data_IF_116144003657
#
_entry.id   IF_116144003657
#
_cell.length_a   1.000
_cell.length_b   1.000
_cell.length_c   1.000
_cell.angle_alpha   90.00
_cell.angle_beta   90.00
_cell.angle_gamma   90.00
#
_symmetry.space_group_name_H-M   'P 1'
#
loop_
_entity.id
_entity.type
_entity.pdbx_description
1 polymer ?
#
# COMPACT_ATOMS: atom_id res chain seq x y z
N UNK A 1 -32.62 -10.44 -9.34
CA UNK A 1 -31.07 -9.39 -9.01
C UNK A 1 -30.16 -8.94 -9.65
N UNK A 2 -30.43 -7.64 -9.91
CA UNK A 2 -29.35 -7.58 -11.95
C UNK A 2 -27.95 -7.90 -11.42
N UNK A 3 -27.44 -8.39 -12.24
CA UNK A 3 -26.28 -8.78 -12.22
C UNK A 3 -25.32 -7.76 -12.21
N UNK A 4 -24.68 -7.25 -11.80
CA UNK A 4 -23.75 -5.90 -12.09
C UNK A 4 -22.39 -6.24 -12.85
N UNK A 5 -22.30 -5.70 -14.07
CA UNK A 5 -21.35 -5.68 -14.79
C UNK A 5 -19.98 -5.23 -13.79
N UNK A 6 -18.82 -5.99 -14.57
CA UNK A 6 -17.33 -5.60 -13.90
C UNK A 6 -16.66 -4.21 -14.15
N UNK A 7 -17.54 -3.21 -15.37
CA UNK A 7 -17.66 -2.10 -15.31
C UNK A 7 -18.26 -1.39 -14.79
N UNK A 8 -19.65 -1.47 -14.21
CA UNK A 8 -20.76 -0.85 -13.39
C UNK A 8 -19.99 -0.84 -11.77
N UNK A 9 -19.00 -2.10 -11.42
CA UNK A 9 -18.35 -2.23 -10.24
C UNK A 9 -17.38 -1.25 -10.54
N UNK A 10 -16.81 -1.51 -11.34
CA UNK A 10 -15.28 -0.52 -11.76
C UNK A 10 -15.44 1.30 -11.36
N UNK A 11 -16.94 1.55 -12.27
CA UNK A 11 -17.50 2.88 -12.18
C UNK A 11 -18.01 3.13 -10.77
N UNK A 12 -18.66 2.40 -9.98
CA UNK A 12 -18.83 2.94 -8.83
C UNK A 12 -17.89 2.75 -7.51
N UNK A 13 -16.95 2.29 -7.97
CA UNK A 13 -15.81 2.21 -7.10
C UNK A 13 -14.84 3.53 -7.50
N UNK A 14 -14.94 4.01 -8.81
CA UNK A 14 -14.45 5.09 -9.04
C UNK A 14 -14.97 6.22 -8.49
N UNK A 15 -16.19 6.49 -8.58
CA UNK A 15 -17.04 7.46 -8.20
C UNK A 15 -16.60 7.66 -6.76
N UNK A 16 -17.16 6.52 -5.88
CA UNK A 16 -16.53 6.49 -4.52
C UNK A 16 -15.04 6.81 -4.41
N UNK A 17 -14.44 6.63 -4.69
CA UNK A 17 -13.28 6.62 -4.57
C UNK A 17 -13.08 8.34 -4.95
N UNK A 18 -13.64 8.79 -6.07
CA UNK A 18 -13.43 9.64 -6.09
C UNK A 18 -14.16 11.23 -5.55
N UNK A 19 -15.25 10.88 -5.26
CA UNK A 19 -16.06 11.40 -4.08
C UNK A 19 -14.79 11.75 -2.91
N UNK A 20 -14.46 10.72 -1.88
CA UNK A 20 -13.78 10.81 -0.81
C UNK A 20 -12.64 11.02 -0.91
N UNK A 21 -11.61 11.44 -2.05
CA UNK A 21 -10.57 12.35 -2.45
C UNK A 21 -10.99 13.97 -2.66
N UNK A 22 -12.11 13.92 -3.53
CA UNK A 22 -12.61 15.54 -3.48
C UNK A 22 -12.78 16.01 -2.48
N UNK A 23 -13.35 15.32 -1.12
CA UNK A 23 -14.01 15.72 0.19
C UNK A 23 -12.33 15.61 0.93
N UNK A 24 -11.72 15.26 0.46
CA UNK A 24 -9.95 14.82 1.32
C UNK A 24 -9.17 16.40 0.60
N UNK A 25 -9.27 16.75 -0.16
CA UNK A 25 -8.75 17.93 -0.95
C UNK A 25 -9.44 19.26 -0.11
N UNK A 26 -10.89 19.02 -0.47
CA UNK A 26 -10.90 20.05 0.35
C UNK A 26 -10.96 20.52 1.73
N UNK A 27 -10.44 19.41 2.72
CA UNK A 27 -9.53 19.51 3.59
C UNK A 27 -8.65 19.49 4.08
N UNK A 28 -7.62 19.10 3.06
CA UNK A 28 -6.07 19.24 3.10
C UNK A 28 -5.79 20.72 2.14
N UNK A 29 -6.67 21.86 1.48
CA UNK A 29 -6.39 22.52 1.58
C UNK A 29 -7.24 23.58 3.04
N UNK A 30 -7.65 23.33 3.72
CA UNK A 30 -7.68 23.98 5.21
C UNK A 30 -6.74 23.56 6.08
N UNK A 31 -6.16 22.59 5.69
CA UNK A 31 -5.25 22.25 6.75
C UNK A 31 -4.08 22.60 6.46
N UNK A 32 -4.07 23.17 5.04
CA UNK A 32 -2.39 23.11 4.48
C UNK A 32 -1.49 22.11 4.33
N UNK A 33 -2.08 20.83 4.57
CA UNK A 33 -1.62 19.25 4.70
C UNK A 33 -2.30 18.62 3.50
N UNK A 34 -1.10 17.99 2.36
CA UNK A 34 -1.58 17.30 0.97
C UNK A 34 -1.39 15.91 1.83
N UNK A 35 -0.61 15.63 3.12
CA UNK A 35 -0.16 14.36 3.02
C UNK A 35 -0.93 13.54 3.56
N UNK A 36 -2.56 13.74 4.38
CA UNK A 36 -3.56 13.07 4.20
C UNK A 36 -4.17 12.58 3.41
N UNK A 37 -3.70 12.86 1.77
CA UNK A 37 -3.71 11.96 0.85
C UNK A 37 -3.99 10.65 1.22
N UNK A 38 -2.68 10.40 1.24
CA UNK A 38 -1.85 8.80 1.64
C UNK A 38 -3.15 8.34 2.37
N UNK A 39 -3.56 8.57 3.32
CA UNK A 39 -4.67 7.83 4.65
C UNK A 39 -5.27 7.58 3.76
N UNK A 40 -5.92 8.28 2.58
CA UNK A 40 -7.63 7.79 2.30
C UNK A 40 -7.01 7.77 1.22
N UNK A 41 -5.85 7.52 0.38
CA UNK A 41 -5.47 6.42 -0.93
C UNK A 41 -5.69 5.07 0.18
N UNK A 42 -5.28 4.62 1.37
CA UNK A 42 -5.12 3.34 1.84
C UNK A 42 -6.62 3.07 2.33
N UNK A 43 -7.13 3.71 2.45
CA UNK A 43 -8.96 3.46 2.88
C UNK A 43 -9.83 3.20 1.75
N UNK A 44 -9.46 3.81 0.72
CA UNK A 44 -10.39 3.57 -0.54
C UNK A 44 -10.48 2.43 -0.56
N UNK A 45 -9.38 1.08 -0.83
CA UNK A 45 -9.36 -0.54 -0.86
C UNK A 45 -10.36 -0.80 0.13
N UNK A 46 -10.44 -0.39 1.16
CA UNK A 46 -11.86 -1.15 2.20
C UNK A 46 -13.13 -0.57 1.58
N UNK A 47 -13.49 0.65 1.12
CA UNK A 47 -14.40 1.00 0.25
C UNK A 47 -14.83 0.04 -1.08
N UNK A 48 -13.80 -0.09 -2.21
CA UNK A 48 -13.73 -0.90 -3.00
C UNK A 48 -14.15 -2.23 -2.80
N UNK A 49 -13.34 -2.53 -1.57
CA UNK A 49 -13.78 -4.01 -1.31
C UNK A 49 -15.05 -4.28 -1.04
N UNK A 50 -16.09 -3.30 0.10
CA UNK A 50 -17.29 -3.58 0.55
C UNK A 50 -18.52 -3.43 -0.44
N UNK A 51 -17.77 -2.46 -1.82
CA UNK A 51 -19.13 -2.76 -2.89
C UNK A 51 -18.96 -3.72 -3.29
N UNK A 52 -17.67 -4.20 -3.61
CA UNK A 52 -17.62 -5.81 -4.48
C UNK A 52 -18.18 -6.58 -3.68
N UNK A 53 -18.28 -6.46 -2.20
CA UNK A 53 -18.76 -7.41 -1.41
C UNK A 53 -20.47 -7.37 -0.97
N UNK A 54 -20.67 -6.59 -1.76
CA UNK A 54 -22.18 -6.04 -1.37
C UNK A 54 -22.96 -6.19 -3.10
N UNK A 55 -22.20 -5.56 -3.93
CA UNK A 55 -22.93 -5.23 -5.39
C UNK A 55 -22.23 -7.08 -6.41
N UNK A 56 -21.20 -7.27 -6.17
CA UNK A 56 -20.17 -7.97 -7.42
C UNK A 56 -21.23 -9.71 -7.00
N UNK A 57 -21.43 -10.22 -8.44
CA UNK A 57 -22.20 -12.03 -7.93
C UNK A 57 -21.38 -12.95 -8.13
N UNK A 58 -20.42 -12.87 -7.76
CA UNK A 58 -19.56 -13.83 -7.44
C UNK A 58 -20.16 -14.53 -6.04
N UNK A 59 -18.96 -15.92 -5.82
CA UNK A 59 -19.90 -16.62 -4.84
C UNK A 59 -19.60 -16.03 -3.61
N UNK A 60 -20.04 -15.71 -2.54
CA UNK A 60 -20.13 -15.35 -1.40
C UNK A 60 -19.10 -15.34 -0.59
N UNK A 61 -18.74 -16.79 -0.40
CA UNK A 61 -17.00 -17.00 0.74
C UNK A 61 -16.05 -16.61 0.29
N UNK A 62 -15.86 -16.43 -1.36
CA UNK A 62 -15.14 -15.68 -1.92
C UNK A 62 -14.47 -14.25 -1.73
N UNK A 63 -16.30 -13.53 -1.85
CA UNK A 63 -16.27 -12.25 -1.16
C UNK A 63 -15.86 -11.92 -0.15
N UNK A 64 -16.21 -12.69 0.88
CA UNK A 64 -16.09 -12.75 2.53
C UNK A 64 -14.41 -12.91 2.44
N UNK A 65 -14.08 -13.71 1.49
CA UNK A 65 -12.50 -13.53 1.81
C UNK A 65 -11.85 -12.57 1.47
N UNK A 66 -11.61 -12.01 0.36
CA UNK A 66 -11.26 -10.93 -0.06
C UNK A 66 -11.35 -9.97 0.41
N UNK A 67 -12.78 -9.35 0.74
CA UNK A 67 -12.98 -8.13 1.56
C UNK A 67 -12.64 -8.49 3.17
N UNK A 68 -12.19 -9.16 3.46
CA UNK A 68 -11.82 -9.48 4.97
C UNK A 68 -10.05 -9.11 5.01
N UNK A 69 -9.64 -9.40 3.76
CA UNK A 69 -8.27 -9.61 3.76
C UNK A 69 -8.40 -8.30 3.21
N UNK A 70 -8.41 -7.34 1.93
CA UNK A 70 -8.75 -5.91 1.95
C UNK A 70 -8.82 -4.84 2.98
N UNK A 71 -10.13 -5.12 3.72
CA UNK A 71 -10.37 -4.05 4.41
C UNK A 71 -9.16 -4.29 6.02
N UNK A 72 -8.71 -5.39 6.61
CA UNK A 72 -7.52 -5.92 7.62
C UNK A 72 -6.28 -4.85 6.61
N UNK A 73 -5.68 -5.32 5.83
CA UNK A 73 -4.52 -4.69 5.50
C UNK A 73 -5.04 -2.88 5.37
N UNK A 74 -6.01 -2.88 4.42
CA UNK A 74 -6.56 -1.30 4.25
C UNK A 74 -6.71 -0.11 5.52
N UNK A 75 -7.37 -0.85 6.46
CA UNK A 75 -7.00 -0.43 7.77
C UNK A 75 -6.03 -0.36 8.63
N UNK A 76 -5.65 -1.31 8.62
CA UNK A 76 -3.66 -1.38 8.99
C UNK A 76 -2.88 -0.15 8.36
N UNK A 77 -2.61 0.13 7.42
CA UNK A 77 -1.81 0.76 6.91
C UNK A 77 -2.73 2.12 6.80
N UNK A 78 -4.19 2.27 6.65
CA UNK A 78 -4.50 3.55 6.66
C UNK A 78 -4.33 4.31 8.17
N UNK A 79 -4.52 3.43 9.17
CA UNK A 79 -4.86 3.88 10.70
C UNK A 79 -2.80 3.82 11.13
N UNK A 80 -2.03 3.43 10.73
CA UNK A 80 -0.60 3.73 10.60
C UNK A 80 -0.37 5.17 10.04
N UNK A 81 -0.65 5.43 8.86
CA UNK A 81 -0.68 6.85 8.31
C UNK A 81 -1.24 8.16 8.92
N UNK A 82 -2.36 7.70 9.56
CA UNK A 82 -3.06 8.55 10.38
C UNK A 82 -2.68 9.38 11.59
N UNK A 83 -2.19 8.01 12.35
CA UNK A 83 -1.31 8.02 13.68
C UNK A 83 0.04 9.38 12.96
N UNK A 84 0.55 8.41 12.13
CA UNK A 84 1.96 9.17 12.10
C UNK A 84 1.26 10.92 11.57
N UNK A 85 0.63 11.52 10.24
CA UNK A 85 0.32 11.99 9.83
C UNK A 85 -0.18 13.10 10.85
N UNK A 86 -1.57 12.66 11.47
CA UNK A 86 -2.09 13.46 12.57
C UNK A 86 -1.26 14.09 13.51
N UNK A 87 -0.13 13.47 13.96
CA UNK A 87 0.68 13.99 15.19
C UNK A 87 1.44 15.35 14.31
N UNK A 88 1.82 15.35 13.02
CA UNK A 88 2.39 16.49 12.60
C UNK A 88 1.53 17.02 11.39
N UNK A 89 -0.02 17.24 11.79
CA UNK A 89 -1.41 17.48 11.38
C UNK A 89 -1.02 19.58 10.55
N UNK A 90 -0.22 20.21 10.93
CA UNK A 90 0.51 21.10 10.96
C UNK A 90 1.77 21.82 10.18
N UNK A 91 2.35 20.79 9.62
CA UNK A 91 3.62 20.35 8.80
C UNK A 91 3.56 19.61 8.07
N UNK A 92 3.11 20.59 6.47
CA UNK A 92 3.30 19.71 5.38
C UNK A 92 4.44 18.72 5.06
N UNK A 93 4.22 17.47 4.55
CA UNK A 93 5.45 16.63 4.61
C UNK A 93 6.09 17.37 3.09
N UNK A 94 7.52 17.64 3.15
CA UNK A 94 8.83 18.18 2.20
C UNK A 94 8.12 17.56 0.87
N UNK A 95 7.74 16.59 0.68
CA UNK A 95 7.57 16.14 -0.89
C UNK A 95 6.88 17.22 -1.54
N UNK A 96 5.27 17.22 -0.64
CA UNK A 96 4.37 17.86 -1.11
C UNK A 96 4.56 19.35 -1.25
N UNK A 97 5.61 19.87 -0.61
CA UNK A 97 5.20 21.12 -0.20
C UNK A 97 6.67 21.84 -0.76
N UNK A 98 6.90 20.91 -1.86
CA UNK A 98 8.35 21.32 -2.93
C UNK A 98 7.31 21.27 -4.32
N UNK A 99 6.08 20.09 -4.43
CA UNK A 99 4.89 19.84 -5.70
C UNK A 99 4.44 21.34 -5.52
N UNK A 100 3.80 21.57 -4.45
CA UNK A 100 3.13 23.06 -4.58
C UNK A 100 4.13 23.97 -4.58
N UNK A 101 5.19 24.50 -4.15
CA UNK A 101 6.40 25.94 -4.85
C UNK A 101 6.17 25.14 -6.59
N UNK A 102 6.96 24.07 -6.68
CA UNK A 102 6.69 24.41 -8.20
C UNK A 102 5.62 24.28 -8.91
N UNK A 103 4.53 24.05 -8.64
CA UNK A 103 3.53 24.13 -8.99
C UNK A 103 2.71 25.57 -9.22
N UNK A 104 2.89 26.52 -8.04
CA UNK A 104 2.90 27.78 -7.73
C UNK A 104 1.42 28.37 -7.64
N UNK A 105 1.21 29.05 -8.60
CA UNK A 105 -0.38 29.54 -8.57
C UNK A 105 -0.61 28.58 -9.01
N UNK A 106 -0.97 27.70 -9.83
CA UNK A 106 -1.53 26.07 -10.27
C UNK A 106 -1.68 25.35 -9.43
N UNK A 107 -0.98 25.58 -8.20
CA UNK A 107 -0.99 24.43 -6.96
C UNK A 107 -2.44 23.96 -6.98
N UNK A 108 -3.34 24.37 -6.29
CA UNK A 108 -4.74 23.64 -6.07
C UNK A 108 -5.64 22.88 -7.08
N UNK A 109 -5.56 23.55 -8.61
CA UNK A 109 -6.12 22.88 -9.26
C UNK A 109 -5.61 21.28 -9.72
N UNK A 110 -4.43 21.73 -9.65
CA UNK A 110 -2.99 20.36 -10.20
C UNK A 110 -3.04 19.58 -8.71
N UNK A 111 -3.24 20.02 -7.61
CA UNK A 111 -3.58 18.85 -6.08
C UNK A 111 -4.79 18.19 -6.34
N UNK A 112 -5.75 19.42 -6.63
CA UNK A 112 -6.97 18.75 -7.36
C UNK A 112 -7.08 17.24 -7.87
N UNK A 113 -6.78 17.77 -9.41
CA UNK A 113 -6.33 16.36 -9.90
C UNK A 113 -4.61 15.37 -9.41
N UNK A 114 -4.42 15.72 -8.84
CA UNK A 114 -3.40 14.84 -7.88
C UNK A 114 -4.06 13.69 -7.28
N UNK A 115 -5.16 14.18 -6.11
CA UNK A 115 -6.28 13.33 -5.59
C UNK A 115 -6.84 12.61 -6.12
N UNK A 116 -7.34 12.88 -7.64
CA UNK A 116 -7.76 12.38 -8.03
C UNK A 116 -7.50 10.87 -9.15
N UNK A 117 -6.56 11.54 -9.53
CA UNK A 117 -5.48 10.04 -9.85
C UNK A 117 -5.09 9.27 -8.90
N UNK A 118 -4.69 9.82 -7.84
CA UNK A 118 -5.16 8.50 -6.42
C UNK A 118 -6.33 7.80 -6.45
N UNK A 119 -7.30 8.39 -6.84
CA UNK A 119 -8.82 8.03 -6.71
C UNK A 119 -8.68 7.00 -7.60
N UNK A 120 -8.02 7.17 -8.90
CA UNK A 120 -8.50 6.24 -10.09
C UNK A 120 -7.09 5.35 -10.10
N UNK A 121 -5.93 5.41 -9.48
CA UNK A 121 -4.64 4.68 -9.08
C UNK A 121 -5.21 3.36 -8.26
N UNK A 122 -6.16 3.74 -7.39
CA UNK A 122 -6.99 2.91 -6.16
C UNK A 122 -7.88 1.66 -7.00
N UNK A 123 -8.68 2.30 -8.03
CA UNK A 123 -9.23 1.03 -8.83
C UNK A 123 -8.71 0.09 -9.49
N UNK A 124 -7.12 1.00 -10.51
CA UNK A 124 -6.48 -0.10 -11.14
C UNK A 124 -5.96 -0.61 -10.65
N UNK A 125 -5.05 -0.67 -9.43
CA UNK A 125 -4.88 -1.69 -8.48
C UNK A 125 -5.61 -2.37 -7.53
N UNK A 126 -6.84 -1.73 -7.99
CA UNK A 126 -8.11 -3.35 -7.53
C UNK A 126 -8.33 -4.30 -8.49
N UNK A 127 -7.98 -4.11 -9.66
CA UNK A 127 -7.94 -4.69 -10.64
C UNK A 127 -8.10 -6.30 -10.34
N UNK A 128 -7.15 -7.02 -9.32
CA UNK A 128 -7.25 -8.42 -8.55
C UNK A 128 -8.42 -8.12 -7.71
N UNK A 129 -9.00 -7.42 -7.23
CA UNK A 129 -10.60 -7.69 -6.25
C UNK A 129 -11.60 -7.68 -7.12
N UNK A 130 -11.80 -6.70 -8.33
CA UNK A 130 -12.81 -6.85 -9.57
C UNK A 130 -12.58 -8.62 -9.65
N UNK A 131 -11.80 -9.13 -10.49
CA UNK A 131 -11.95 -10.43 -11.07
C UNK A 131 -11.70 -11.63 -10.01
N UNK A 132 -11.64 -11.73 -8.67
CA UNK A 132 -11.74 -12.48 -7.81
C UNK A 132 -13.38 -12.26 -7.34
N UNK A 133 -13.98 -11.02 -7.13
CA UNK A 133 -14.96 -10.94 -6.94
C UNK A 133 -16.35 -10.87 -7.80
N UNK A 134 -15.70 -11.24 -9.07
CA UNK A 134 -17.06 -11.72 -10.45
C UNK A 134 -16.79 -12.77 -10.54
N UNK A 135 -16.31 -13.85 -9.85
CA UNK A 135 -16.00 -15.33 -9.78
C UNK A 135 -16.91 -16.22 -8.96
N UNK A 136 -18.22 -17.02 -9.79
CA UNK A 136 -19.30 -17.63 -9.76
C UNK A 136 -19.18 -18.78 -9.26
N UNK A 137 -17.89 -19.45 -9.53
CA UNK A 137 -18.05 -21.23 -9.25
C UNK A 137 -18.12 -21.34 -7.86
N UNK A 138 -18.88 -21.97 -7.38
CA UNK A 138 -19.02 -22.20 -5.36
C UNK A 138 -18.32 -22.88 -5.15
N UNK A 139 -16.98 -23.08 -5.19
CA UNK A 139 -16.30 -23.66 -4.93
C UNK A 139 -14.56 -23.09 -4.77
N UNK A 140 -13.99 -23.12 -3.99
CA UNK A 140 -12.24 -22.10 -3.56
C UNK A 140 -11.44 -23.10 -4.45
N UNK A 141 -10.43 -22.82 -4.87
CA UNK A 141 -9.53 -23.65 -5.79
C UNK A 141 -8.39 -23.55 -5.06
N UNK A 142 -7.03 -23.88 -5.05
CA UNK A 142 -5.91 -24.58 -4.10
C UNK A 142 -5.12 -23.39 -4.33
N UNK A 143 -5.37 -22.15 -5.23
CA UNK A 143 -4.63 -20.76 -5.39
C UNK A 143 -4.98 -19.91 -4.68
N UNK A 144 -6.42 -20.14 -3.81
CA UNK A 144 -7.20 -19.01 -3.09
C UNK A 144 -6.77 -20.03 -1.42
N UNK A 145 -6.74 -20.38 -1.19
CA UNK A 145 -5.89 -20.93 -0.09
C UNK A 145 -4.61 -20.42 -0.03
N UNK A 146 -3.38 -21.04 -1.12
CA UNK A 146 -2.27 -20.54 -0.96
C UNK A 146 -1.98 -18.75 -0.84
N UNK A 147 -3.35 -17.94 -1.41
CA UNK A 147 -3.37 -16.87 -1.58
C UNK A 147 -3.45 -16.22 0.11
N UNK A 148 -4.65 -16.67 0.62
CA UNK A 148 -4.57 -16.68 1.94
C UNK A 148 -3.52 -16.43 3.07
N UNK A 149 -2.68 -17.58 2.94
CA UNK A 149 -1.80 -18.27 3.62
C UNK A 149 -0.94 -17.26 3.12
N UNK A 150 -0.08 -16.87 2.05
CA UNK A 150 0.43 -16.04 1.67
C UNK A 150 0.13 -14.42 2.08
N UNK A 151 -0.78 -13.98 2.03
CA UNK A 151 -1.76 -12.87 2.78
C UNK A 151 -1.29 -12.93 4.03
N UNK A 152 -1.28 -13.86 4.82
CA UNK A 152 -1.39 -13.63 6.52
C UNK A 152 0.15 -13.81 7.05
N UNK A 153 1.01 -14.37 5.92
CA UNK A 153 2.49 -14.29 6.15
C UNK A 153 3.22 -13.22 5.60
N UNK A 154 2.48 -12.30 5.00
CA UNK A 154 2.57 -11.19 4.71
C UNK A 154 2.55 -10.08 5.63
N UNK A 155 1.34 -9.38 6.05
CA UNK A 155 0.79 -9.21 6.74
C UNK A 155 1.06 -9.19 8.76
N UNK A 156 1.70 -10.49 8.89
CA UNK A 156 2.52 -10.81 10.05
C UNK A 156 3.80 -10.23 10.18
N UNK A 157 4.81 -10.85 8.99
CA UNK A 157 6.13 -10.61 8.67
C UNK A 157 6.44 -8.83 8.33
N UNK A 158 5.49 -8.05 7.77
CA UNK A 158 5.30 -6.56 7.73
C UNK A 158 5.08 -5.98 9.01
N UNK A 159 4.23 -6.54 9.84
CA UNK A 159 4.24 -5.81 11.24
C UNK A 159 4.87 -6.30 12.16
N UNK A 160 5.81 -7.27 12.16
CA UNK A 160 6.83 -7.34 12.80
C UNK A 160 8.05 -6.60 12.38
N UNK A 161 8.28 -6.47 11.15
CA UNK A 161 9.08 -5.89 10.89
C UNK A 161 8.97 -4.25 11.33
N UNK A 162 7.79 -3.05 11.01
CA UNK A 162 7.39 -1.86 11.16
C UNK A 162 7.80 -2.27 12.88
N UNK A 163 6.88 -3.05 14.07
CA UNK A 163 7.41 -3.01 15.14
C UNK A 163 8.59 -3.28 15.72
N UNK A 164 10.02 -4.20 14.81
CA UNK A 164 11.37 -4.05 15.31
C UNK A 164 11.84 -2.97 14.83
N UNK A 165 11.54 -1.92 13.67
CA UNK A 165 11.88 -0.82 13.67
C UNK A 165 11.25 0.40 14.38
N UNK A 166 10.15 0.19 14.67
CA UNK A 166 9.56 1.21 15.94
C UNK A 166 10.16 1.29 17.52
N UNK A 167 10.53 -0.02 17.48
CA UNK A 167 11.24 -0.65 19.13
C UNK A 167 12.72 0.25 19.04
N UNK A 168 13.25 -0.07 17.78
CA UNK A 168 14.98 -0.02 17.54
C UNK A 168 14.81 2.40 17.95
N UNK A 169 14.12 2.48 17.32
CA UNK A 169 13.68 3.79 16.92
C UNK A 169 13.54 4.57 18.42
N UNK A 170 12.48 3.96 19.50
CA UNK A 170 12.60 4.27 20.63
C UNK A 170 13.28 4.45 21.90
N UNK A 171 14.27 3.12 21.42
CA UNK A 171 15.63 3.48 22.22
C UNK A 171 16.65 4.60 22.37
N UNK A 172 16.94 5.28 22.79
CA UNK A 172 17.68 6.48 23.20
C UNK A 172 19.44 6.03 22.37
N UNK A 173 19.50 4.59 22.93
CA UNK A 173 20.72 4.72 23.03
C UNK A 173 21.20 3.94 21.12
N UNK A 174 20.30 4.19 20.10
CA UNK A 174 20.29 3.95 19.16
C UNK A 174 20.14 4.62 18.26
N UNK A 175 20.01 5.83 19.15
CA UNK A 175 20.14 7.66 18.17
C UNK A 175 21.48 7.46 17.33
N UNK A 176 21.10 7.64 15.76
CA UNK A 176 22.59 7.27 15.05
C UNK A 176 22.63 6.37 14.14
N UNK A 177 22.24 5.52 14.86
CA UNK A 177 22.52 3.88 14.09
C UNK A 177 21.37 3.36 13.66
N UNK A 178 22.17 2.01 13.19
CA UNK A 178 20.96 1.42 11.73
C UNK A 178 20.39 0.24 11.98
N UNK A 179 19.09 0.08 12.10
CA UNK A 179 18.37 -1.27 12.14
C UNK A 179 18.81 -2.05 11.72
N UNK A 180 19.59 -2.87 12.29
CA UNK A 180 20.25 -4.18 11.85
C UNK A 180 19.95 -5.59 12.45
N UNK A 181 18.70 -5.40 12.77
CA UNK A 181 17.96 -6.71 13.51
C UNK A 181 16.88 -7.26 13.60
N UNK A 182 16.69 -8.82 13.90
CA UNK A 182 15.62 -9.39 13.15
C UNK A 182 15.57 -9.29 11.55
N UNK A 183 13.90 -8.89 11.03
CA UNK A 183 14.13 -9.20 9.48
C UNK A 183 14.82 -7.75 8.82
N UNK A 184 14.91 -7.23 9.51
CA UNK A 184 16.45 -5.61 9.35
C UNK A 184 17.56 -6.33 9.00
N UNK A 185 18.02 -7.64 9.64
CA UNK A 185 19.00 -7.58 9.48
C UNK A 185 19.40 -8.25 8.10
N UNK A 186 18.38 -9.15 7.39
CA UNK A 186 17.83 -9.91 5.96
C UNK A 186 18.00 -8.80 5.00
N UNK A 187 17.42 -7.63 5.26
CA UNK A 187 16.36 -6.76 4.31
C UNK A 187 16.57 -5.54 4.84
N UNK A 188 17.35 -4.40 3.96
CA UNK A 188 16.73 -3.33 4.78
C UNK A 188 15.61 -2.17 4.09
N UNK A 189 15.24 -3.30 3.86
CA UNK A 189 13.55 -2.39 3.48
C UNK A 189 12.74 -3.76 3.63
N UNK A 190 12.57 -4.97 4.83
CA UNK A 190 11.98 -5.58 5.07
C UNK A 190 10.11 -5.54 5.00
N UNK A 191 9.54 -4.93 5.02
CA UNK A 191 8.47 -4.40 5.67
C UNK A 191 7.88 -3.45 4.07
N UNK A 192 8.74 -3.26 3.20
CA UNK A 192 8.22 -3.11 1.78
C UNK A 192 8.15 -4.29 0.88
N UNK A 193 9.72 -5.70 1.36
CA UNK A 193 8.91 -6.52 0.65
C UNK A 193 7.53 -7.26 1.10
N UNK A 194 7.33 -7.44 2.54
CA UNK A 194 6.05 -8.41 2.79
C UNK A 194 4.60 -7.55 2.16
N UNK A 195 4.65 -5.82 2.20
CA UNK A 195 3.88 -4.97 1.63
C UNK A 195 3.52 -5.25 0.10
N UNK A 196 4.91 -5.51 -0.53
CA UNK A 196 4.78 -6.52 -2.32
C UNK A 196 4.08 -7.71 -1.86
N UNK A 197 4.76 -7.98 -1.18
CA UNK A 197 4.27 -10.32 -1.26
C UNK A 197 2.75 -9.96 -0.88
N UNK A 198 2.11 -9.12 0.14
CA UNK A 198 0.88 -8.64 0.11
C UNK A 198 -0.09 -8.62 -1.15
N UNK A 199 0.62 -8.10 -1.83
CA UNK A 199 -0.31 -7.87 -3.51
C UNK A 199 -0.03 -9.02 -4.42
N UNK A 200 1.01 -10.01 -4.15
CA UNK A 200 1.19 -10.96 -5.06
C UNK A 200 0.44 -12.23 -4.32
N UNK A 201 0.09 -12.19 -3.05
CA UNK A 201 -1.16 -12.92 -2.46
C UNK A 201 -2.18 -12.66 -3.36
N UNK A 202 -2.91 -11.08 -3.09
CA UNK A 202 -3.90 -11.09 -4.05
C UNK A 202 -4.10 -11.47 -5.94
N UNK A 203 -2.90 -11.49 -6.33
CA UNK A 203 -2.07 -11.99 -7.46
C UNK A 203 -3.03 -13.51 -7.45
N UNK A 204 -1.80 -14.06 -6.53
CA UNK A 204 -2.18 -16.04 -6.52
C UNK A 204 -3.86 -15.81 -6.21
N UNK A 205 -4.49 -15.39 -4.93
CA UNK A 205 -5.60 -15.92 -4.87
C UNK A 205 -6.22 -15.59 -6.44
N UNK A 206 -6.15 -14.60 -7.17
CA UNK A 206 -7.02 -14.70 -8.54
C UNK A 206 -6.90 -15.46 -9.36
N UNK A 207 -5.95 -16.53 -9.26
CA UNK A 207 -5.26 -16.94 -10.24
C UNK A 207 -6.65 -18.77 -10.39
N UNK A 208 -6.73 -18.41 -9.41
CA UNK A 208 -8.40 -19.08 -8.80
C UNK A 208 -9.70 -18.64 -9.77
N UNK A 209 -9.75 -17.76 -10.64
CA UNK A 209 -10.70 -16.67 -11.05
C UNK A 209 -10.36 -16.81 -12.69
N UNK A 210 -11.62 -16.72 -13.17
CA UNK A 210 -11.09 -16.50 -15.00
C UNK A 210 -10.36 -15.33 -15.08
N UNK A 211 -9.33 -15.18 -15.68
CA UNK A 211 -8.42 -13.91 -16.33
C UNK A 211 -7.76 -13.45 -15.18
N UNK A 212 -7.52 -14.46 -14.46
CA UNK A 212 -7.17 -13.82 -12.92
C UNK A 212 -5.42 -13.68 -13.36
N UNK A 213 -4.75 -14.36 -14.12
CA UNK A 213 -3.57 -13.86 -14.91
C UNK A 213 -2.97 -12.34 -14.68
N UNK A 214 -4.26 -11.63 -15.36
CA UNK A 214 -4.25 -10.33 -15.58
C UNK A 214 -4.28 -9.61 -13.62
N UNK A 215 -4.20 -10.16 -12.70
CA UNK A 215 -4.46 -9.32 -11.98
C UNK A 215 -2.56 -9.27 -11.27
N UNK A 216 -1.44 -9.55 -12.06
CA UNK A 216 -0.18 -9.34 -12.12
C UNK A 216 -0.12 -8.18 -12.14
N UNK A 217 -0.70 -7.43 -12.37
CA UNK A 217 -0.43 -6.00 -12.85
C UNK A 217 -0.75 -5.25 -11.58
N UNK A 218 -1.02 -5.64 -10.70
CA UNK A 218 -1.02 -5.24 -8.96
C UNK A 218 -0.35 -5.02 -8.72
N UNK A 219 0.95 -6.01 -8.40
CA UNK A 219 2.07 -6.30 -7.13
C UNK A 219 3.10 -5.72 -8.67
N UNK A 220 3.23 -5.78 -10.19
CA UNK A 220 3.86 -5.39 -10.76
C UNK A 220 3.97 -3.83 -10.68
N UNK A 221 2.89 -3.18 -10.59
CA UNK A 221 3.23 -1.59 -10.47
C UNK A 221 3.77 -1.36 -9.09
N UNK A 222 3.01 -2.12 -7.69
CA UNK A 222 3.48 -2.06 -6.83
C UNK A 222 5.10 -2.13 -6.47
N UNK A 223 5.42 -3.34 -7.32
CA UNK A 223 6.96 -3.42 -6.73
C UNK A 223 7.70 -2.07 -7.67
N UNK A 224 7.01 -1.68 -8.62
CA UNK A 224 7.80 -0.43 -9.50
C UNK A 224 8.01 0.99 -8.81
N UNK A 225 6.81 0.77 -8.05
CA UNK A 225 6.66 2.00 -7.40
C UNK A 225 7.53 2.14 -5.55
N UNK A 226 7.49 1.00 -5.26
CA UNK A 226 8.88 0.10 -4.03
C UNK A 226 10.03 0.55 -4.35
N UNK A 227 10.73 0.10 -5.55
CA UNK A 227 11.80 0.25 -5.86
C UNK A 227 12.15 1.64 -6.83
N UNK A 228 11.22 1.92 -7.76
CA UNK A 228 12.05 3.16 -8.34
C UNK A 228 11.63 4.19 -7.97
N UNK A 229 10.18 4.92 -7.25
CA UNK A 229 9.36 6.14 -7.34
C UNK A 229 9.51 6.53 -5.58
N UNK A 230 8.63 6.18 -4.95
CA UNK A 230 8.22 6.45 -3.89
C UNK A 230 8.70 5.68 -2.67
N UNK A 231 9.43 4.30 -2.59
CA UNK A 231 9.49 3.67 -1.72
C UNK A 231 11.33 3.61 -1.48
N UNK A 232 12.03 2.69 -1.49
CA UNK A 232 13.53 2.67 -1.43
C UNK A 232 14.27 3.86 -1.79
N UNK A 233 14.17 4.30 -2.67
CA UNK A 233 15.12 5.48 -2.97
C UNK A 233 14.87 6.60 -2.29
N UNK A 234 14.13 6.99 -1.76
CA UNK A 234 13.52 8.31 -1.14
C UNK A 234 14.03 8.06 0.33
N UNK A 235 13.98 7.02 0.67
CA UNK A 235 13.73 6.10 2.66
C UNK A 235 15.81 5.98 2.60
N UNK A 236 16.24 5.84 1.69
CA UNK A 236 17.67 5.42 1.48
C UNK A 236 18.24 6.66 1.10
N UNK A 237 17.75 7.67 0.46
CA UNK A 237 18.35 8.81 0.56
C UNK A 237 18.27 9.70 2.44
N UNK A 238 17.47 9.43 2.72
CA UNK A 238 17.49 10.33 3.77
C UNK A 238 18.00 9.27 4.88
N UNK A 239 18.23 8.26 5.10
CA UNK A 239 18.91 7.23 5.43
C UNK A 239 20.73 7.67 5.45
N UNK A 240 21.04 8.11 4.07
CA UNK A 240 22.37 8.18 3.80
C UNK A 240 22.89 10.19 4.45
N UNK A 241 21.56 10.85 4.39
CA UNK A 241 21.95 11.81 4.88
C UNK A 241 21.90 11.96 6.49
N UNK A 242 20.97 11.26 7.12
CA UNK A 242 21.28 11.43 8.51
C UNK A 242 22.41 10.34 9.40
N UNK A 243 22.67 9.43 8.41
CA UNK A 243 24.09 8.49 8.85
C UNK A 243 24.52 7.47 7.98
N UNK A 244 25.56 8.87 7.50
CA UNK A 244 26.30 8.02 5.93
C UNK A 244 27.03 7.33 6.50
N UNK A 245 27.84 7.22 7.49
CA UNK A 245 28.90 5.69 7.60
C UNK A 245 28.52 4.48 7.65
N UNK A 246 27.24 4.86 9.41
CA UNK A 246 26.62 3.78 9.52
C UNK A 246 25.86 2.86 8.33
N UNK A 247 25.40 3.64 7.47
CA UNK A 247 24.57 3.16 6.46
C UNK A 247 25.29 2.75 5.40
N UNK A 248 26.21 3.42 4.62
CA UNK A 248 27.08 2.63 3.58
C UNK A 248 27.09 1.04 3.88
N UNK A 249 27.82 1.22 5.44
CA UNK A 249 28.10 -0.18 5.80
C UNK A 249 27.12 -1.37 6.00
N UNK A 250 26.09 -0.53 6.37
CA UNK A 250 24.60 -1.91 5.67
C UNK A 250 24.46 -1.84 4.38
N UNK A 251 24.14 -0.97 3.47
CA UNK A 251 24.06 -1.16 2.54
C UNK A 251 25.08 -2.19 1.75
N UNK A 252 26.55 -2.43 2.32
CA UNK A 252 27.37 -3.28 1.96
C UNK A 252 27.07 -4.44 2.52
N UNK A 253 26.69 -4.88 3.51
CA UNK A 253 26.46 -6.56 3.41
C UNK A 253 24.68 -6.55 3.70
N UNK A 254 23.86 -5.90 3.65
CA UNK A 254 22.52 -6.57 3.60
C UNK A 254 21.74 -6.12 2.03
N UNK A 255 20.69 -6.80 1.89
CA UNK A 255 19.45 -6.83 0.37
C UNK A 255 18.96 -5.87 1.05
N UNK A 256 18.63 -5.29 -0.58
CA UNK A 256 18.23 -4.06 -0.49
C UNK A 256 16.30 -4.44 -0.66
N UNK A 257 15.71 -5.48 -0.95
CA UNK A 257 14.68 -6.04 -0.89
C UNK A 257 14.25 -7.19 -0.60
N UNK A 258 14.36 -8.52 -1.03
CA UNK A 258 14.55 -9.75 -0.54
C UNK A 258 15.15 -9.64 0.70
N UNK A 259 14.58 -10.59 1.56
CA UNK A 259 15.31 -10.66 2.95
C UNK A 259 16.14 -11.89 2.73
N UNK A 260 17.56 -11.94 2.39
CA UNK A 260 18.35 -12.69 2.03
C UNK A 260 19.92 -13.03 3.12
N UNK A 261 20.55 -13.76 3.45
CA UNK A 261 21.90 -13.79 4.45
C UNK A 261 22.83 -12.50 3.98
N UNK A 262 23.13 -12.19 5.13
CA UNK A 262 24.35 -11.46 4.53
C UNK A 262 25.07 -11.23 3.45
N UNK A 263 25.37 -10.59 2.79
CA UNK A 263 27.01 -10.53 1.44
C UNK A 263 27.91 -10.55 2.50
N UNK A 264 28.92 -11.61 1.97
CA UNK A 264 29.96 -11.80 2.83
C UNK A 264 31.12 -10.61 2.40
N UNK A 265 32.02 -10.30 3.42
CA UNK A 265 32.52 -8.79 2.37
C UNK A 265 34.11 -9.38 2.67
#
# INVERSE_FOLDING_TARGET
MDNYTVWQLALYSFVGCSIIMGLVWVWSYRIKNAGVVDIFWSYNFPVIAIILFLLAPGFELRKQLIAGMVVLAGLRLGTHLAIRITKHLREEEPRYAHIRKEWGKNAEPKMFGFFQMQAASNVLLAIPFFIIAMNTEPRLSVFEYIGVILWAISVICEAVADRQLANFKKDAANKGKVCDTGLWHYSRHPNYFFEWLMWVSYFVFALGSPYGYLAIISPAIILYLLLKVTGIPTTEEQSLRSKPEAYKKYQATTCVFVPWPKMKK
#
